data_IF_433272973473
#
_entry.id   IF_433272973473
#
_cell.length_a   1.000
_cell.length_b   1.000
_cell.length_c   1.000
_cell.angle_alpha   90.00
_cell.angle_beta   90.00
_cell.angle_gamma   90.00
#
_symmetry.space_group_name_H-M   'P 1'
#
loop_
_entity.id
_entity.type
_entity.pdbx_description
1 polymer ?
#
# COMPACT_ATOMS: atom_id res chain seq x y z
N UNK A 1 -0.89 -2.20 -7.42
CA UNK A 1 -0.95 -2.91 -8.04
C UNK A 1 -2.15 -4.24 -7.44
N UNK A 2 -2.91 -5.27 -8.26
CA UNK A 2 -2.30 -5.43 -9.73
C UNK A 2 -2.38 -4.10 -10.59
N UNK A 3 -3.21 -3.07 -10.59
CA UNK A 3 -3.85 -2.66 -12.02
C UNK A 3 -3.88 -1.08 -11.20
N UNK A 4 -4.21 -0.35 -12.17
CA UNK A 4 -4.61 1.18 -11.91
C UNK A 4 -6.22 0.81 -12.20
N UNK A 5 -7.43 1.16 -11.09
CA UNK A 5 -8.76 0.33 -11.43
C UNK A 5 -9.48 2.50 -11.83
N UNK A 6 -10.40 2.92 -12.38
CA UNK A 6 -10.81 3.46 -13.17
C UNK A 6 -12.40 3.56 -13.17
N UNK A 7 -12.70 2.54 -12.60
CA UNK A 7 -14.21 2.16 -12.54
C UNK A 7 -14.54 1.91 -11.13
N UNK A 8 -13.88 2.37 -10.05
CA UNK A 8 -14.69 1.60 -8.86
C UNK A 8 -15.07 3.22 -8.12
N UNK A 9 -15.45 2.85 -6.85
CA UNK A 9 -15.79 4.33 -6.35
C UNK A 9 -15.10 4.26 -5.53
N UNK A 10 -13.80 5.09 -5.01
CA UNK A 10 -12.84 5.42 -4.13
C UNK A 10 -13.34 5.16 -2.24
N UNK A 11 -14.59 5.76 -2.40
CA UNK A 11 -15.01 5.81 -1.19
C UNK A 11 -15.63 4.92 -0.27
N UNK A 12 -16.29 3.77 -1.12
CA UNK A 12 -16.63 2.72 -0.71
C UNK A 12 -16.00 1.33 -1.51
N UNK A 13 -14.48 1.29 -1.12
CA UNK A 13 -14.09 -0.22 -1.22
C UNK A 13 -13.18 -0.67 0.36
N UNK A 14 -13.50 -1.93 0.38
CA UNK A 14 -13.41 -2.90 1.00
C UNK A 14 -11.44 -3.41 0.86
N UNK A 15 -11.11 -3.19 1.91
CA UNK A 15 -9.48 -3.81 1.96
C UNK A 15 -8.97 -4.65 2.95
N UNK A 16 -8.38 -5.65 2.59
CA UNK A 16 -7.78 -6.81 3.52
C UNK A 16 -6.61 -7.13 3.10
N UNK A 17 -5.93 -7.33 4.57
CA UNK A 17 -4.50 -7.59 4.31
C UNK A 17 -4.40 -8.99 5.29
N UNK A 18 -3.91 -9.93 4.76
CA UNK A 18 -3.48 -11.63 4.71
C UNK A 18 -1.82 -11.69 4.94
N UNK A 19 -1.73 -11.89 6.20
CA UNK A 19 -0.06 -12.62 6.68
C UNK A 19 -0.09 -13.90 6.16
N UNK A 20 0.86 -14.98 5.57
CA UNK A 20 0.56 -16.14 5.46
C UNK A 20 -0.97 -16.31 5.59
N UNK A 21 -1.66 -15.82 4.55
CA UNK A 21 -3.44 -16.35 5.00
C UNK A 21 -4.21 -16.29 6.18
N UNK A 22 -3.33 -15.21 6.69
CA UNK A 22 -4.45 -14.99 8.32
C UNK A 22 -4.94 -13.92 7.95
N UNK A 23 -6.27 -12.93 8.45
CA UNK A 23 -6.40 -11.80 8.09
C UNK A 23 -5.51 -10.56 9.39
N UNK A 24 -5.03 -9.95 8.80
CA UNK A 24 -4.72 -8.82 9.58
C UNK A 24 -5.47 -7.24 9.80
N UNK A 25 -5.78 -7.24 8.38
CA UNK A 25 -6.29 -6.24 8.26
C UNK A 25 -7.22 -6.33 7.64
N UNK A 26 -8.83 -5.49 8.04
CA UNK A 26 -9.78 -5.62 7.29
C UNK A 26 -10.65 -4.26 7.45
N UNK A 27 -10.83 -3.71 6.68
CA UNK A 27 -11.50 -2.00 6.36
C UNK A 27 -12.42 -1.54 5.25
N UNK A 28 -12.91 -0.57 5.50
CA UNK A 28 -13.44 0.07 4.01
C UNK A 28 -13.13 1.62 4.00
N UNK A 29 -12.77 1.91 3.21
CA UNK A 29 -12.34 3.49 2.68
C UNK A 29 -13.28 4.26 3.28
N UNK A 30 -14.84 3.82 3.21
CA UNK A 30 -15.64 4.80 3.47
C UNK A 30 -15.63 5.05 5.33
N UNK A 31 -14.59 4.50 5.95
CA UNK A 31 -14.02 5.12 7.26
C UNK A 31 -12.77 5.44 7.45
N UNK A 32 -12.45 5.91 6.31
CA UNK A 32 -11.52 6.72 6.48
C UNK A 32 -11.41 8.31 7.31
N UNK A 33 -11.18 8.84 8.10
CA UNK A 33 -11.01 10.18 8.79
C UNK A 33 -11.47 11.13 7.57
N UNK A 34 -10.38 10.84 6.81
CA UNK A 34 -10.75 12.27 5.68
C UNK A 34 -11.05 11.35 4.59
N UNK A 35 -11.99 11.67 4.13
CA UNK A 35 -13.03 11.23 2.70
C UNK A 35 -11.45 11.74 1.54
N UNK A 36 -11.34 10.40 0.73
CA UNK A 36 -9.96 10.85 -0.93
C UNK A 36 -10.78 11.93 -1.36
N UNK A 37 -11.83 12.26 -1.55
CA UNK A 37 -12.22 13.13 -2.26
C UNK A 37 -11.84 14.99 -1.36
N UNK A 38 -11.69 14.63 -0.17
CA UNK A 38 -11.23 15.98 0.58
C UNK A 38 -9.93 15.95 0.69
N UNK A 39 -8.88 14.95 0.63
CA UNK A 39 -7.86 15.10 0.65
C UNK A 39 -7.10 15.62 -0.99
N UNK A 40 -7.79 15.41 -1.96
CA UNK A 40 -7.26 15.69 -3.12
C UNK A 40 -7.65 17.43 -3.50
N UNK A 41 -9.13 17.83 -2.54
CA UNK A 41 -9.08 18.72 -2.68
C UNK A 41 -7.88 19.87 -1.68
N UNK A 42 -7.92 19.33 -0.33
CA UNK A 42 -6.65 19.48 0.82
C UNK A 42 -5.46 20.19 -0.15
N UNK A 43 -4.59 18.69 -0.47
CA UNK A 43 -3.95 18.76 -1.03
C UNK A 43 -3.45 19.55 -2.41
N UNK A 44 -4.54 19.79 -3.01
CA UNK A 44 -4.23 20.78 -4.43
C UNK A 44 -4.35 22.05 -4.35
N UNK A 45 -4.99 22.76 -2.59
CA UNK A 45 -4.61 23.68 -2.63
C UNK A 45 -3.73 24.35 -2.04
N UNK A 46 -2.60 23.35 -1.68
CA UNK A 46 -1.22 23.41 -1.10
C UNK A 46 -0.03 23.63 -2.17
N UNK A 47 -0.27 22.29 -3.25
CA UNK A 47 0.67 22.39 -4.30
C UNK A 47 -0.71 22.18 -5.34
N UNK A 48 0.13 22.08 -6.51
CA UNK A 48 -0.24 21.67 -7.97
C UNK A 48 -0.30 20.21 -7.95
N UNK A 49 -1.35 19.42 -8.59
CA UNK A 49 -1.56 18.20 -8.84
C UNK A 49 -1.32 18.13 -10.63
N UNK A 50 -0.57 17.10 -10.95
CA UNK A 50 -0.32 17.30 -12.33
C UNK A 50 -1.24 15.18 -12.59
N UNK A 51 -1.43 15.20 -13.71
CA UNK A 51 -1.82 13.68 -14.30
C UNK A 51 -0.81 12.94 -13.74
N UNK A 52 -0.83 11.60 -13.47
CA UNK A 52 0.02 10.87 -13.39
C UNK A 52 0.97 10.92 -11.22
N UNK A 53 0.59 12.12 -10.69
CA UNK A 53 0.73 12.53 -9.45
C UNK A 53 -0.18 11.13 -8.66
N UNK A 54 0.57 10.52 -7.55
CA UNK A 54 -0.08 9.51 -6.71
C UNK A 54 0.29 9.93 -5.64
N UNK A 55 -1.34 9.80 -4.36
CA UNK A 55 -1.42 9.94 -3.28
C UNK A 55 -1.67 9.10 -2.37
N UNK A 56 -0.85 8.71 -1.96
CA UNK A 56 -1.08 7.68 -0.88
C UNK A 56 -1.93 8.13 0.41
N UNK A 57 -2.28 7.20 0.96
CA UNK A 57 -3.55 7.36 2.24
C UNK A 57 -2.65 6.53 3.04
N UNK A 58 -3.21 6.47 4.37
CA UNK A 58 -2.61 5.43 5.33
C UNK A 58 -3.15 4.06 5.63
N UNK A 59 -3.00 3.49 6.86
CA UNK A 59 -3.29 2.29 7.00
C UNK A 59 -4.44 1.69 7.80
N UNK A 60 -5.63 0.96 8.05
CA UNK A 60 -5.78 0.56 9.08
C UNK A 60 -5.13 0.25 9.94
N UNK A 61 -5.97 -0.33 11.32
CA UNK A 61 -5.12 -1.00 12.16
C UNK A 61 -5.04 -2.58 11.86
N UNK A 62 -4.10 -3.18 12.43
CA UNK A 62 -3.24 -4.42 12.20
C UNK A 62 -2.42 -4.87 11.80
N UNK A 63 -1.39 -3.27 12.08
CA UNK A 63 0.08 -3.21 11.33
C UNK A 63 0.68 -4.36 12.11
N UNK A 64 1.61 -4.74 12.13
CA UNK A 64 2.63 -5.55 12.86
C UNK A 64 3.90 -6.02 12.23
N UNK A 65 4.41 -7.16 12.91
CA UNK A 65 5.79 -7.49 12.02
C UNK A 65 5.87 -8.28 11.11
N UNK A 66 6.90 -8.83 9.71
CA UNK A 66 6.70 -9.58 9.30
C UNK A 66 8.54 -10.04 9.45
N UNK A 67 8.77 -11.83 8.81
CA UNK A 67 9.24 -12.14 8.59
C UNK A 67 9.84 -12.16 7.40
N UNK A 68 11.62 -12.69 7.37
CA UNK A 68 11.58 -13.11 5.57
C UNK A 68 10.67 -13.95 5.39
N UNK A 69 10.54 -14.48 4.00
CA UNK A 69 9.88 -15.56 3.73
C UNK A 69 8.20 -15.84 3.80
N UNK A 70 7.87 -14.78 5.07
CA UNK A 70 6.32 -14.50 5.10
C UNK A 70 5.74 -14.34 3.84
N UNK A 71 4.82 -14.19 3.42
CA UNK A 71 3.59 -14.14 2.05
C UNK A 71 2.61 -13.35 2.76
N UNK A 72 2.49 -11.82 2.10
CA UNK A 72 1.81 -10.91 2.28
C UNK A 72 0.28 -10.48 0.90
N UNK A 73 -0.59 -10.75 1.24
CA UNK A 73 -1.71 -10.55 0.39
C UNK A 73 -2.67 -9.68 0.48
N UNK A 74 -2.54 -8.33 -0.47
CA UNK A 74 -3.37 -7.56 -0.14
C UNK A 74 -4.52 -7.63 -1.25
N UNK A 75 -5.90 -7.43 -0.50
CA UNK A 75 -7.45 -7.38 -1.40
C UNK A 75 -7.90 -6.52 -1.36
N UNK A 76 -7.97 -5.31 -2.54
CA UNK A 76 -9.41 -4.49 -2.78
C UNK A 76 -10.42 -4.81 -3.75
N UNK A 77 -11.36 -4.53 -3.39
CA UNK A 77 -12.84 -4.89 -4.14
C UNK A 77 -12.56 -3.96 -5.56
N UNK A 78 -13.07 -5.23 -6.24
CA UNK A 78 -12.79 -4.25 -7.73
C UNK A 78 -11.63 -3.90 -8.28
N UNK A 79 -10.12 -4.17 -7.69
CA UNK A 79 -8.95 -3.66 -8.30
C UNK A 79 -8.37 -5.32 -8.29
N UNK A 80 -8.48 -6.27 -7.11
CA UNK A 80 -7.99 -7.16 -6.70
C UNK A 80 -6.91 -7.79 -5.89
N UNK A 81 -5.89 -8.81 -6.08
CA UNK A 81 -5.47 -9.21 -5.05
C UNK A 81 -4.10 -8.54 -5.34
N UNK A 82 -2.90 -8.27 -4.52
CA UNK A 82 -1.77 -8.13 -4.90
C UNK A 82 -0.88 -8.60 -3.40
N UNK A 83 0.40 -10.00 -4.13
CA UNK A 83 1.00 -10.79 -3.36
C UNK A 83 2.16 -10.37 -3.40
N UNK A 84 2.57 -10.60 -2.31
CA UNK A 84 4.33 -10.38 -2.33
C UNK A 84 5.17 -10.71 -1.26
N UNK A 85 6.07 -11.48 -1.22
CA UNK A 85 6.95 -12.41 -0.24
C UNK A 85 8.21 -11.49 0.24
N UNK A 86 8.07 -11.86 1.89
CA UNK A 86 8.61 -10.74 2.73
C UNK A 86 10.15 -10.88 2.13
N UNK A 87 11.52 -10.40 1.94
CA UNK A 87 12.49 -11.09 1.24
C UNK A 87 13.47 -10.01 2.59
N UNK A 88 14.42 -10.53 3.14
CA UNK A 88 15.64 -9.61 3.85
C UNK A 88 16.39 -9.03 2.61
N UNK A 89 16.52 -7.58 2.90
CA UNK A 89 17.74 -7.03 2.36
C UNK A 89 19.19 -7.05 2.25
N UNK A 90 19.97 -7.55 1.75
CA UNK A 90 21.34 -8.01 1.72
C UNK A 90 21.95 -7.00 1.06
N UNK A 91 23.01 -5.83 1.93
CA UNK A 91 23.79 -5.13 1.65
C UNK A 91 25.01 -5.37 0.88
N UNK A 92 24.99 -4.94 -0.43
CA UNK A 92 26.34 -5.64 -1.09
C UNK A 92 27.41 -5.12 -0.92
N UNK A 93 28.59 -5.94 -0.41
CA UNK A 93 29.22 -5.35 0.28
C UNK A 93 30.15 -4.36 -0.93
N UNK A 94 30.03 -3.85 -0.34
CA UNK A 94 30.00 -3.78 -0.34
C UNK A 94 30.86 -3.86 -1.72
N UNK A 95 30.08 -4.30 -1.28
CA UNK A 95 30.70 -3.84 -2.10
C UNK A 95 31.71 -3.99 -2.41
N UNK A 96 32.14 -4.24 -1.69
CA UNK A 96 32.11 -4.16 -1.78
C UNK A 96 32.92 -4.12 -2.24
N UNK A 97 33.21 -3.55 -2.36
CA UNK A 97 33.56 -3.27 -1.72
C UNK A 97 34.48 -3.22 -2.06
N UNK A 98 34.52 -3.25 -1.89
CA UNK A 98 34.89 -3.55 -2.14
C UNK A 98 35.81 -2.97 -1.84
N UNK A 99 36.01 -2.84 -1.34
CA UNK A 99 36.35 -3.13 -1.45
C UNK A 99 37.01 -3.17 -0.99
N UNK A 100 37.53 -2.54 -1.30
CA UNK A 100 37.44 -2.23 -0.59
C UNK A 100 37.73 -1.79 -0.25
N UNK A 101 37.77 -1.44 -0.73
CA UNK A 101 37.38 -1.30 -0.42
C UNK A 101 37.93 -1.25 0.19
#
# INVERSE_FOLDING_TARGET
GPCIATDVDPTRLRIKTFLNGKLRQSATTRNMIFPIPYLIRFISQIMTLYPGDIITTGTPAGVGPMQPGDRVDIQIEGIGTLSNTVARMVEEQEEKTGGKR
#
